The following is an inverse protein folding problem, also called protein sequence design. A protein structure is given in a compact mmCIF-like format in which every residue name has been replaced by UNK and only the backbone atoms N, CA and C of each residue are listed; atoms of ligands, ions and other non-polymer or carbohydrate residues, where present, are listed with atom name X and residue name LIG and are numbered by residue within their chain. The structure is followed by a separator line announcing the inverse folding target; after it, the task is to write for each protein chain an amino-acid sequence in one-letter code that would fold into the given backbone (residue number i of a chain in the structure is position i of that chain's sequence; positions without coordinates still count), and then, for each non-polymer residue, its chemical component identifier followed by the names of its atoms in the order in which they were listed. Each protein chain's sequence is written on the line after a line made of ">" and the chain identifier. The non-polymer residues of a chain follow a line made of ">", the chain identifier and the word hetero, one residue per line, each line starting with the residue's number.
data_IF_160427964345
#
_entry.id   IF_160427964345
#
_cell.length_a   1.000
_cell.length_b   1.000
_cell.length_c   1.000
_cell.angle_alpha   90.00
_cell.angle_beta   90.00
_cell.angle_gamma   90.00
#
_symmetry.space_group_name_H-M   'P 1'
#
loop_
_entity.id
_entity.type
_entity.pdbx_description
1 polymer ?
#
# COMPACT_ATOMS: atom_id res chain seq x y z
N UNK A 1 -29.72 16.92 -25.96
CA UNK A 1 -29.35 16.56 -25.27
C UNK A 1 -29.82 15.87 -24.15
N UNK A 2 -29.26 14.64 -23.54
CA UNK A 2 -30.13 13.80 -22.85
C UNK A 2 -29.60 13.39 -21.37
N UNK A 3 -29.86 14.37 -20.62
CA UNK A 3 -29.12 14.33 -19.04
C UNK A 3 -29.19 13.14 -18.52
N UNK A 4 -29.92 12.47 -18.72
CA UNK A 4 -30.43 11.06 -17.84
C UNK A 4 -28.91 10.21 -18.55
N UNK A 5 -28.95 10.01 -19.68
CA UNK A 5 -27.85 9.49 -20.37
C UNK A 5 -26.64 9.68 -19.70
N UNK A 6 -25.87 11.11 -19.13
CA UNK A 6 -24.95 11.71 -19.28
C UNK A 6 -25.10 11.10 -17.74
N UNK A 7 -26.07 11.66 -17.02
CA UNK A 7 -26.30 10.77 -15.23
C UNK A 7 -25.85 9.16 -15.62
N UNK A 8 -26.28 8.63 -16.38
CA UNK A 8 -25.94 7.22 -16.03
C UNK A 8 -24.24 6.99 -16.11
N UNK A 9 -24.00 7.74 -17.25
CA UNK A 9 -22.49 7.61 -17.33
C UNK A 9 -22.03 8.25 -16.52
N UNK A 10 -22.33 8.89 -15.71
CA UNK A 10 -21.13 9.44 -14.42
C UNK A 10 -21.29 8.59 -13.40
N UNK A 11 -22.59 8.27 -13.08
CA UNK A 11 -22.90 6.85 -12.47
C UNK A 11 -21.79 5.93 -12.11
N UNK A 12 -21.76 5.69 -13.85
CA UNK A 12 -20.94 4.33 -14.01
C UNK A 12 -19.79 4.45 -13.64
N UNK A 13 -19.00 5.83 -13.85
CA UNK A 13 -17.67 6.43 -13.65
C UNK A 13 -17.45 6.13 -11.94
N UNK A 14 -18.71 7.21 -11.69
CA UNK A 14 -18.29 6.56 -10.13
C UNK A 14 -17.97 5.36 -9.45
N UNK A 15 -18.84 4.50 -9.97
CA UNK A 15 -18.80 3.23 -9.31
C UNK A 15 -17.52 2.20 -9.28
N UNK A 16 -17.24 2.55 -11.25
CA UNK A 16 -16.17 1.95 -11.36
C UNK A 16 -14.45 2.81 -10.38
N UNK A 17 -14.58 4.32 -10.22
CA UNK A 17 -13.66 4.72 -9.40
C UNK A 17 -13.56 3.89 -7.72
N UNK A 18 -15.17 3.81 -7.30
CA UNK A 18 -15.09 3.31 -6.04
C UNK A 18 -14.83 2.35 -5.88
N UNK A 19 -15.10 1.02 -6.67
CA UNK A 19 -14.38 -0.08 -6.81
C UNK A 19 -13.39 -0.28 -6.89
N UNK A 20 -12.56 0.58 -7.37
CA UNK A 20 -10.95 1.36 -7.89
C UNK A 20 -10.13 1.10 -6.42
N UNK A 21 -11.02 2.28 -5.82
CA UNK A 21 -10.47 2.81 -4.33
C UNK A 21 -10.41 1.64 -3.35
N UNK A 22 -11.30 0.76 -3.67
CA UNK A 22 -12.05 -0.25 -2.66
C UNK A 22 -10.82 -1.46 -2.63
N UNK A 23 -10.17 -1.87 -3.86
CA UNK A 23 -9.24 -3.04 -4.32
C UNK A 23 -7.61 -2.17 -3.97
N UNK A 24 -7.53 -1.01 -3.72
CA UNK A 24 -6.31 -0.17 -3.50
C UNK A 24 -6.28 -0.37 -1.90
N UNK A 25 -7.22 0.06 -1.43
CA UNK A 25 -7.09 -0.17 -0.08
C UNK A 25 -6.74 -1.74 0.46
N UNK A 26 -7.60 -2.83 -0.42
CA UNK A 26 -7.35 -3.90 -0.12
C UNK A 26 -6.09 -4.35 -0.27
N UNK A 27 -5.16 -4.21 -1.05
CA UNK A 27 -3.87 -3.86 -1.72
C UNK A 27 -2.98 -3.61 -0.70
N UNK A 28 -3.26 -2.05 -0.25
CA UNK A 28 -2.42 -1.62 1.05
C UNK A 28 -2.48 -2.53 1.88
N UNK A 29 -3.73 -3.03 3.15
CA UNK A 29 -4.24 -3.79 3.52
C UNK A 29 -2.52 -5.26 3.66
N UNK A 30 -2.77 -5.89 2.77
CA UNK A 30 -2.34 -7.03 2.16
C UNK A 30 -0.77 -6.51 2.24
N UNK A 31 -0.17 -5.35 2.19
CA UNK A 31 1.03 -4.79 1.70
C UNK A 31 1.61 -4.37 3.28
N UNK A 32 0.64 -3.83 3.99
CA UNK A 32 1.38 -3.25 5.37
C UNK A 32 1.63 -4.46 6.58
N UNK A 33 1.13 -5.80 6.44
CA UNK A 33 2.61 -6.40 7.09
C UNK A 33 3.34 -7.32 7.06
N UNK A 34 3.75 -7.24 4.76
CA UNK A 34 4.92 -7.18 4.77
C UNK A 34 5.81 -6.59 5.14
N UNK A 35 5.57 -4.78 5.10
CA UNK A 35 6.39 -3.77 5.30
C UNK A 35 7.21 -3.47 6.34
N UNK A 36 6.26 -4.12 7.44
CA UNK A 36 6.12 -4.03 8.71
C UNK A 36 7.25 -5.13 9.16
N UNK A 37 7.27 -6.47 8.33
CA UNK A 37 8.07 -7.30 8.64
C UNK A 37 9.62 -7.21 7.60
N UNK A 38 9.93 -6.19 6.65
CA UNK A 38 11.10 -6.28 5.87
C UNK A 38 11.34 -4.60 7.53
N UNK A 39 10.70 -3.54 7.87
CA UNK A 39 11.29 -2.97 8.64
C UNK A 39 11.80 -3.46 9.92
N UNK A 40 11.30 -4.41 10.40
CA UNK A 40 11.73 -5.39 11.43
C UNK A 40 13.27 -5.99 11.37
N UNK A 41 12.83 -6.93 10.15
CA UNK A 41 14.51 -7.43 9.61
C UNK A 41 15.54 -6.71 9.00
N UNK A 42 15.25 -5.12 8.45
CA UNK A 42 16.07 -3.97 8.57
C UNK A 42 16.76 -3.67 9.94
N UNK A 43 15.54 -3.47 11.07
CA UNK A 43 16.50 -3.13 12.23
C UNK A 43 17.12 -4.30 12.64
N UNK A 44 16.97 -5.20 12.68
CA UNK A 44 17.79 -6.59 13.63
C UNK A 44 19.32 -6.64 12.53
N UNK A 45 18.94 -6.19 10.68
CA UNK A 45 19.98 -6.71 10.65
C UNK A 45 21.34 -5.27 10.65
N UNK A 46 20.47 -4.01 11.00
CA UNK A 46 21.43 -2.83 11.70
C UNK A 46 21.86 -2.76 12.59
N UNK A 47 21.20 -3.39 13.90
CA UNK A 47 22.21 -3.89 14.99
C UNK A 47 23.12 -4.73 14.98
N UNK A 48 23.18 -6.04 14.12
CA UNK A 48 23.87 -6.80 13.84
C UNK A 48 25.10 -6.02 13.40
N UNK A 49 24.79 -5.37 12.03
CA UNK A 49 25.86 -4.86 11.94
C UNK A 49 27.13 -3.47 12.53
N UNK A 50 26.19 -2.96 13.53
CA UNK A 50 26.37 -2.25 14.41
C UNK A 50 27.69 -2.88 15.07
N UNK A 51 27.05 -3.87 16.03
CA UNK A 51 27.68 -4.91 16.50
C UNK A 51 28.81 -5.34 16.13
N UNK A 52 29.08 -6.01 14.99
CA UNK A 52 30.26 -6.01 13.94
C UNK A 52 31.21 -5.20 13.97
N UNK A 53 30.96 -3.76 13.70
CA UNK A 53 31.59 -2.70 13.29
C UNK A 53 32.45 -2.63 14.78
N UNK A 54 31.33 -2.23 15.77
CA UNK A 54 32.03 -2.52 17.72
C UNK A 54 33.04 -3.57 17.76
N UNK A 55 33.19 -5.14 17.20
CA UNK A 55 34.07 -5.76 17.15
C UNK A 55 35.33 -5.51 16.83
N UNK A 56 35.18 -4.64 15.84
CA UNK A 56 36.20 -4.48 14.60
C UNK A 56 37.66 -3.68 15.37
N UNK A 57 38.55 -4.10 15.64
CA UNK A 57 39.18 -2.99 16.21
C UNK A 57 40.62 -3.39 15.04
#
# INVERSE_FOLDING_TARGET
>A
MDLEKLKEQKLAEMNSVSTRINQLESEKSNLIPELLRLEGEMRLINQLTEAEDERKD
#
